data_IF_080748401847
#
_entry.id   IF_080748401847
#
_cell.length_a   1.000
_cell.length_b   1.000
_cell.length_c   1.000
_cell.angle_alpha   90.00
_cell.angle_beta   90.00
_cell.angle_gamma   90.00
#
_symmetry.space_group_name_H-M   'P 1'
#
loop_
_entity.id
_entity.type
_entity.pdbx_description
1 polymer ?
#
# COMPACT_ATOMS: atom_id res chain seq x y z
N UNK A 1 4.18 7.58 -15.03
CA UNK A 1 3.80 8.52 -14.22
C UNK A 1 5.58 8.00 -12.92
N UNK A 2 5.89 8.14 -12.98
CA UNK A 2 7.03 7.38 -11.47
C UNK A 2 6.16 8.05 -10.39
N UNK A 3 6.60 6.86 -10.01
CA UNK A 3 6.03 6.95 -8.35
C UNK A 3 7.51 7.79 -7.48
N UNK A 4 6.69 9.50 -6.89
CA UNK A 4 8.01 9.97 -6.88
C UNK A 4 8.13 10.31 -5.35
N UNK A 5 8.88 9.59 -4.84
CA UNK A 5 10.00 9.95 -3.56
C UNK A 5 10.08 10.85 -2.95
N UNK A 6 9.16 11.03 -1.55
CA UNK A 6 9.41 12.64 -0.86
C UNK A 6 10.33 12.66 0.22
N UNK A 7 11.02 11.41 0.01
CA UNK A 7 12.25 11.27 0.94
C UNK A 7 13.33 10.80 0.61
N UNK A 8 14.89 11.05 0.58
CA UNK A 8 15.80 10.54 0.72
C UNK A 8 16.18 9.42 0.97
N UNK A 9 15.37 9.65 2.52
CA UNK A 9 15.44 8.13 2.71
C UNK A 9 14.90 6.87 2.67
N UNK A 10 13.71 7.47 1.74
CA UNK A 10 13.50 5.75 1.04
C UNK A 10 14.13 5.84 -0.07
N UNK A 11 14.35 6.69 -0.79
CA UNK A 11 15.95 6.21 -2.24
C UNK A 11 17.09 5.05 -1.66
N UNK A 12 17.67 5.79 -0.54
CA UNK A 12 18.76 4.73 0.11
C UNK A 12 17.95 3.37 0.80
N UNK A 13 16.64 3.25 1.44
CA UNK A 13 16.65 2.19 1.86
C UNK A 13 16.14 1.31 0.78
N UNK A 14 15.52 1.81 -0.41
CA UNK A 14 15.46 0.94 -1.88
C UNK A 14 16.75 0.66 -2.38
N UNK A 15 18.15 1.41 -1.92
CA UNK A 15 19.39 1.09 -2.51
C UNK A 15 19.83 -0.31 -1.92
N UNK A 16 19.49 -0.27 -0.59
CA UNK A 16 19.94 -1.42 0.24
C UNK A 16 19.19 -2.63 0.25
N UNK A 17 17.63 -2.98 -0.13
CA UNK A 17 17.14 -3.64 -0.78
C UNK A 17 18.11 -4.81 -1.37
N UNK A 18 17.59 -6.05 -1.32
CA UNK A 18 18.32 -7.17 -2.05
C UNK A 18 20.17 -7.51 -2.17
N UNK A 19 20.53 -6.35 -1.04
CA UNK A 19 22.40 -6.38 -1.11
C UNK A 19 22.34 -7.09 0.71
N UNK A 20 23.44 -7.70 0.75
CA UNK A 20 24.24 -8.39 1.74
C UNK A 20 25.18 -7.44 2.45
N UNK A 21 25.10 -7.19 4.11
CA UNK A 21 25.67 -6.34 4.33
C UNK A 21 27.03 -7.01 4.49
N UNK A 22 28.11 -6.41 5.49
CA UNK A 22 29.09 -7.48 5.29
C UNK A 22 29.38 -8.99 5.99
N UNK A 23 28.05 -9.25 6.85
CA UNK A 23 27.50 -9.91 7.01
C UNK A 23 27.00 -11.15 6.64
N UNK A 24 26.97 -10.96 5.46
CA UNK A 24 25.60 -11.77 4.84
C UNK A 24 24.15 -11.66 5.35
N UNK A 25 23.80 -10.83 6.15
CA UNK A 25 22.17 -10.44 5.85
C UNK A 25 21.84 -9.50 5.28
N UNK A 26 20.59 -10.14 4.42
CA UNK A 26 20.02 -9.76 3.51
C UNK A 26 18.76 -9.03 3.97
N UNK A 27 18.22 -7.55 3.69
CA UNK A 27 17.51 -6.80 3.82
C UNK A 27 16.11 -7.40 3.01
N UNK A 28 15.17 -7.70 3.25
CA UNK A 28 13.66 -8.14 2.25
C UNK A 28 12.45 -6.95 2.59
N UNK A 29 11.73 -6.31 1.35
CA UNK A 29 10.96 -6.03 1.53
C UNK A 29 9.80 -6.66 2.23
N UNK A 30 8.89 -6.48 3.25
CA UNK A 30 7.99 -7.36 3.52
C UNK A 30 6.13 -6.31 2.81
N UNK A 31 6.79 -5.32 2.98
CA UNK A 31 5.44 -4.73 2.51
C UNK A 31 5.49 -3.37 2.03
N UNK A 32 4.95 -2.61 1.44
CA UNK A 32 4.89 -1.25 1.17
C UNK A 32 3.59 -0.42 0.57
N UNK A 33 3.18 0.67 1.67
CA UNK A 33 2.09 1.19 1.72
C UNK A 33 2.11 2.83 0.76
N UNK A 34 1.34 2.68 -0.54
CA UNK A 34 1.61 3.43 -1.81
C UNK A 34 0.55 4.48 -1.14
N UNK A 35 0.30 6.10 -1.05
CA UNK A 35 -0.15 6.89 -1.33
C UNK A 35 -0.83 7.61 -2.59
N UNK A 36 -1.96 8.23 -2.86
CA UNK A 36 -1.95 8.62 -4.08
C UNK A 36 -3.25 9.68 -3.72
N UNK A 37 -2.71 10.94 -5.27
CA UNK A 37 -4.21 11.74 -4.91
C UNK A 37 -4.49 11.87 -6.43
N UNK A 38 -6.14 11.64 -6.41
CA UNK A 38 -6.65 12.18 -8.12
C UNK A 38 -6.97 13.82 -8.08
N UNK A 39 -6.96 13.85 -9.74
CA UNK A 39 -7.28 14.95 -10.15
C UNK A 39 -8.60 15.74 -9.61
N UNK A 40 -9.68 14.30 -9.12
CA UNK A 40 -11.38 14.87 -8.98
C UNK A 40 -11.25 14.61 -7.18
N UNK A 41 -11.77 15.60 -6.54
CA UNK A 41 -11.73 15.63 -5.05
C UNK A 41 -12.94 15.39 -4.51
N UNK A 42 -14.28 14.62 -5.32
CA UNK A 42 -15.08 14.28 -4.59
C UNK A 42 -15.67 12.80 -5.83
N UNK A 43 -15.11 11.55 -5.30
CA UNK A 43 -15.83 10.19 -5.77
C UNK A 43 -17.07 10.03 -5.11
N UNK A 44 -17.92 9.36 -5.46
CA UNK A 44 -19.26 8.86 -5.63
C UNK A 44 -18.97 7.36 -5.06
N UNK A 45 -18.68 7.19 -4.13
CA UNK A 45 -18.39 5.49 -4.00
C UNK A 45 -19.17 4.65 -3.77
N UNK A 46 -20.72 4.94 -3.66
CA UNK A 46 -21.78 4.61 -4.11
C UNK A 46 -22.11 4.09 -5.35
N UNK A 47 -22.16 4.85 -6.22
CA UNK A 47 -21.58 4.86 -7.98
C UNK A 47 -20.59 3.67 -8.20
N UNK A 48 -19.33 3.99 -7.83
CA UNK A 48 -18.08 2.84 -7.86
C UNK A 48 -18.85 1.27 -7.40
N UNK A 49 -19.25 0.94 -6.42
CA UNK A 49 -19.94 -0.11 -6.27
C UNK A 49 -21.14 -0.88 -6.73
N UNK A 50 -21.96 -0.10 -7.11
CA UNK A 50 -22.54 -0.69 -8.13
C UNK A 50 -21.96 -1.37 -9.40
N UNK A 51 -21.17 -0.30 -9.86
CA UNK A 51 -20.98 -0.11 -11.33
C UNK A 51 -19.12 -1.20 -11.25
N UNK A 52 -18.94 -1.34 -10.70
CA UNK A 52 -17.44 -2.10 -10.98
C UNK A 52 -17.64 -3.14 -10.24
N UNK A 53 -17.67 -4.06 -11.82
CA UNK A 53 -17.14 -5.94 -11.54
C UNK A 53 -15.68 -6.47 -12.08
N UNK A 54 -15.43 -6.72 -11.08
CA UNK A 54 -13.54 -7.36 -11.32
C UNK A 54 -13.11 -8.28 -11.16
N UNK A 55 -12.93 -10.20 -11.89
CA UNK A 55 -12.96 -10.95 -11.31
C UNK A 55 -12.14 -11.04 -10.04
N UNK A 56 -10.60 -10.48 -9.96
CA UNK A 56 -9.56 -10.27 -9.07
C UNK A 56 -10.04 -9.26 -7.71
N UNK A 57 -11.42 -8.92 -8.04
CA UNK A 57 -11.24 -7.34 -7.31
C UNK A 57 -12.69 -8.10 -6.03
N UNK A 58 -12.44 -7.89 -4.86
CA UNK A 58 -13.72 -8.35 -3.94
C UNK A 58 -13.68 -6.91 -3.48
N UNK A 59 -14.73 -6.28 -3.08
CA UNK A 59 -15.44 -5.06 -2.53
C UNK A 59 -15.52 -5.62 -1.35
N UNK A 60 -14.64 -4.57 -0.28
CA UNK A 60 -15.26 -5.09 1.35
C UNK A 60 -16.30 -4.58 1.86
N UNK A 61 -17.42 -5.03 1.40
CA UNK A 61 -18.93 -4.55 1.87
C UNK A 61 -18.91 -4.81 3.47
N UNK A 62 -18.92 -3.49 4.43
CA UNK A 62 -19.01 -3.54 6.02
C UNK A 62 -20.57 -4.38 6.23
N UNK A 63 -20.44 -5.34 6.80
CA UNK A 63 -21.70 -6.09 7.22
C UNK A 63 -22.78 -4.49 7.76
N UNK A 64 -23.85 -4.83 7.20
CA UNK A 64 -25.17 -3.31 7.62
C UNK A 64 -25.51 -4.04 8.68
N UNK A 65 -25.45 -5.20 9.40
CA UNK A 65 -25.92 -5.29 10.88
C UNK A 65 -24.58 -4.60 11.83
N UNK A 66 -23.30 -4.28 11.66
CA UNK A 66 -22.81 -3.41 12.41
C UNK A 66 -22.68 -1.98 12.01
N UNK A 67 -23.09 -0.90 12.63
CA UNK A 67 -23.18 0.36 12.60
C UNK A 67 -22.06 1.21 12.57
N UNK A 68 -20.96 0.47 11.75
CA UNK A 68 -19.59 1.40 11.66
C UNK A 68 -19.71 1.61 9.99
N UNK A 69 -20.66 2.41 9.75
CA UNK A 69 -19.89 2.94 8.20
C UNK A 69 -19.06 3.88 8.07
N UNK A 70 -18.01 3.25 7.63
CA UNK A 70 -16.69 4.39 7.15
C UNK A 70 -17.36 4.86 5.59
N UNK A 71 -18.18 6.29 6.20
CA UNK A 71 -18.81 6.99 4.99
C UNK A 71 -18.01 7.36 3.88
N UNK A 72 -16.47 7.38 3.97
CA UNK A 72 -16.00 8.32 3.01
C UNK A 72 -14.75 7.47 2.47
N UNK A 73 -15.05 5.79 2.59
CA UNK A 73 -13.80 5.17 1.93
C UNK A 73 -14.72 3.83 1.69
N UNK A 74 -14.05 2.92 0.92
CA UNK A 74 -14.32 1.93 0.25
C UNK A 74 -13.06 1.18 0.64
N UNK A 75 -13.17 -0.31 0.47
CA UNK A 75 -12.08 -1.38 0.53
C UNK A 75 -11.88 -2.29 -0.46
N UNK A 76 -11.03 -2.30 -1.15
CA UNK A 76 -11.11 -3.62 -2.35
C UNK A 76 -10.15 -4.32 -2.16
N UNK A 77 -10.09 -5.92 -1.96
CA UNK A 77 -9.27 -6.72 -1.61
C UNK A 77 -8.82 -7.14 -3.10
N UNK A 78 -7.89 -6.66 -3.66
CA UNK A 78 -7.09 -7.28 -5.08
C UNK A 78 -6.48 -8.51 -4.99
N UNK A 79 -6.45 -9.65 -5.51
CA UNK A 79 -6.16 -10.59 -5.77
C UNK A 79 -5.31 -10.88 -7.32
N UNK A 80 -4.03 -10.62 -6.95
CA UNK A 80 -2.95 -10.95 -8.30
C UNK A 80 -1.74 -11.83 -7.72
N UNK A 81 -1.05 -12.27 -7.30
CA UNK A 81 0.04 -12.93 -7.44
C UNK A 81 0.34 -12.73 -5.51
N UNK A 82 -0.10 -11.46 -5.10
CA UNK A 82 0.00 -11.53 -4.06
C UNK A 82 -1.59 -10.80 -3.22
N UNK A 83 -2.27 -10.85 -2.33
CA UNK A 83 -3.04 -9.90 -2.06
C UNK A 83 -2.46 -8.48 -1.41
N UNK A 84 -3.21 -7.31 -2.60
CA UNK A 84 -3.25 -6.41 -2.38
C UNK A 84 -5.21 -5.96 -1.49
N UNK A 85 -4.25 -4.44 -0.56
CA UNK A 85 -5.72 -4.00 -0.02
C UNK A 85 -5.73 -2.14 -0.64
N UNK A 86 -6.59 -1.87 -1.62
CA UNK A 86 -6.64 -0.42 -2.31
C UNK A 86 -7.89 -0.14 -1.15
N UNK A 87 -7.93 1.23 -0.77
CA UNK A 87 -8.42 2.16 -0.28
C UNK A 87 -9.11 3.70 -0.95
N UNK A 88 -10.08 3.52 -1.33
CA UNK A 88 -10.64 4.64 -2.15
C UNK A 88 -11.38 5.35 -1.31
N UNK A 89 -10.82 6.71 -0.91
CA UNK A 89 -11.42 7.80 -0.14
C UNK A 89 -12.32 8.44 -0.90
N UNK A 90 -13.83 8.95 -0.67
CA UNK A 90 -14.43 10.13 -1.19
C UNK A 90 -14.15 11.15 -1.60
N UNK A 91 -12.91 11.47 -0.89
CA UNK A 91 -12.07 13.05 -0.89
C UNK A 91 -11.05 12.87 -2.47
N UNK A 92 -10.48 11.63 -2.85
CA UNK A 92 -10.01 11.32 -4.13
C UNK A 92 -8.64 11.02 -3.57
N UNK A 93 -7.90 10.79 -2.11
CA UNK A 93 -7.11 9.82 -2.09
C UNK A 93 -7.09 8.32 -2.27
N UNK A 94 -6.09 7.86 -2.51
CA UNK A 94 -5.67 6.60 -2.52
C UNK A 94 -5.34 5.74 -1.48
N UNK A 95 -5.18 4.78 -0.46
CA UNK A 95 -4.43 3.89 0.00
C UNK A 95 -4.24 2.67 -0.46
N UNK A 96 -2.74 2.87 -0.87
CA UNK A 96 -2.77 0.91 -1.67
C UNK A 96 -1.85 0.58 -0.26
N UNK A 97 -1.97 -0.60 -0.03
CA UNK A 97 -1.14 -1.66 0.97
C UNK A 97 -0.72 -2.93 0.32
N UNK A 98 0.18 -3.44 0.82
CA UNK A 98 0.48 -5.47 0.21
C UNK A 98 1.28 -5.01 -1.06
N UNK A 99 1.90 -4.21 -1.19
CA UNK A 99 3.15 -4.21 -2.53
C UNK A 99 4.45 -4.85 -1.92
N UNK A 100 5.31 -4.90 -2.85
CA UNK A 100 6.63 -5.13 -2.53
C UNK A 100 7.47 -4.73 -3.20
N UNK A 101 6.97 -3.95 -4.55
CA UNK A 101 8.13 -3.34 -5.14
C UNK A 101 7.54 -2.13 -5.75
N UNK A 102 8.29 -1.43 -6.22
CA UNK A 102 7.94 0.28 -7.25
C UNK A 102 7.58 -0.38 -8.52
N UNK A 103 7.89 -1.39 -9.04
CA UNK A 103 7.45 -1.44 -10.26
C UNK A 103 5.68 -2.42 -9.74
N UNK A 104 5.13 -3.21 -8.97
CA UNK A 104 3.87 -2.48 -8.66
C UNK A 104 2.90 -2.04 -8.29
N UNK A 105 3.70 -0.78 -7.33
CA UNK A 105 3.49 0.08 -7.55
C UNK A 105 2.89 1.03 -8.75
N UNK A 106 3.57 1.73 -9.39
CA UNK A 106 3.39 2.02 -11.00
C UNK A 106 2.34 1.42 -11.43
N UNK A 107 2.29 0.57 -11.77
CA UNK A 107 1.43 -0.63 -12.43
C UNK A 107 -0.29 -0.94 -11.71
N UNK A 108 -0.07 -1.23 -10.14
CA UNK A 108 -1.36 -0.89 -9.50
C UNK A 108 -2.06 0.52 -9.71
N UNK A 109 -0.86 1.40 -9.84
CA UNK A 109 -1.46 2.91 -10.02
C UNK A 109 -2.48 3.15 -11.05
N UNK A 110 -1.50 2.76 -12.12
CA UNK A 110 -2.51 2.85 -13.93
C UNK A 110 -3.91 1.97 -13.51
N UNK A 111 -3.30 0.70 -12.96
CA UNK A 111 -4.91 0.09 -13.10
C UNK A 111 -5.95 0.38 -12.30
N UNK A 112 -5.81 1.19 -11.24
CA UNK A 112 -6.89 2.22 -10.61
C UNK A 112 -7.30 2.85 -11.45
N UNK A 113 -6.24 3.84 -11.85
CA UNK A 113 -7.03 4.99 -12.73
C UNK A 113 -7.77 4.66 -14.08
N UNK A 114 -7.55 3.45 -14.48
CA UNK A 114 -8.22 2.79 -15.77
C UNK A 114 -9.49 2.74 -15.03
N UNK A 115 -9.56 1.68 -14.08
CA UNK A 115 -11.05 1.08 -13.47
C UNK A 115 -11.84 2.43 -12.90
N UNK A 116 -11.19 3.54 -12.29
CA UNK A 116 -12.04 4.94 -11.84
C UNK A 116 -12.53 5.62 -13.63
N UNK A 117 -11.42 5.75 -14.48
CA UNK A 117 -11.84 6.70 -15.67
C UNK A 117 -12.91 5.78 -15.93
N UNK A 118 -13.04 4.36 -16.68
CA UNK A 118 -14.10 4.07 -16.99
C UNK A 118 -15.19 3.78 -16.45
N UNK A 119 -15.69 3.44 -15.46
CA UNK A 119 -16.57 3.50 -14.09
C UNK A 119 -17.22 4.88 -14.40
N UNK A 120 -16.78 6.00 -13.89
CA UNK A 120 -16.82 7.43 -14.28
C UNK A 120 -17.25 8.33 -15.81
N UNK A 121 -16.79 8.08 -16.58
CA UNK A 121 -16.83 8.15 -17.70
C UNK A 121 -15.95 9.35 -17.94
N UNK A 122 -14.92 9.61 -17.02
CA UNK A 122 -14.33 11.19 -16.99
C UNK A 122 -12.59 10.33 -17.01
N UNK A 123 -11.89 11.48 -17.43
CA UNK A 123 -10.45 11.30 -17.52
C UNK A 123 -9.91 11.51 -16.01
N UNK A 124 -10.22 10.21 -15.17
CA UNK A 124 -9.42 10.20 -13.56
C UNK A 124 -7.82 10.18 -13.77
N UNK A 125 -7.05 11.37 -13.31
CA UNK A 125 -5.57 11.26 -13.72
C UNK A 125 -5.17 10.96 -11.75
N UNK A 126 -4.30 10.53 -11.60
CA UNK A 126 -3.50 10.66 -10.70
C UNK A 126 -2.36 11.86 -10.62
N UNK A 127 -2.63 12.86 -9.99
CA UNK A 127 -1.98 13.73 -9.87
C UNK A 127 -0.95 13.78 -8.75
N UNK A 128 -1.01 13.06 -7.92
CA UNK A 128 0.44 12.61 -6.73
C UNK A 128 0.39 11.59 -6.52
N UNK A 129 1.49 11.16 -6.12
CA UNK A 129 1.93 10.14 -5.13
C UNK A 129 3.32 9.80 -4.33
N UNK A 130 3.36 9.05 -3.19
CA UNK A 130 4.45 8.99 -2.77
C UNK A 130 4.44 7.57 -1.81
N UNK A 131 5.56 7.08 -1.37
CA UNK A 131 5.33 5.66 -0.48
C UNK A 131 5.33 6.36 0.39
N UNK A 132 4.72 5.93 1.44
CA UNK A 132 3.98 6.38 2.73
C UNK A 132 4.82 5.63 3.75
N UNK A 133 4.87 4.35 3.53
CA UNK A 133 5.74 3.41 4.25
C UNK A 133 6.46 2.12 4.04
N UNK A 134 7.73 1.90 4.12
CA UNK A 134 8.14 0.61 3.43
C UNK A 134 8.38 -0.40 5.28
N UNK A 135 8.23 -1.17 4.87
CA UNK A 135 8.35 -2.53 6.01
C UNK A 135 9.19 -3.23 5.48
N UNK A 136 10.20 -3.59 6.30
CA UNK A 136 11.25 -4.70 5.63
C UNK A 136 11.52 -5.92 7.15
N UNK A 137 12.67 -6.74 6.54
CA UNK A 137 12.54 -7.74 7.38
C UNK A 137 13.83 -8.28 6.90
N UNK A 138 14.95 -8.53 8.27
CA UNK A 138 16.21 -9.48 7.78
C UNK A 138 16.51 -10.53 9.38
N UNK A 139 17.41 -11.40 9.02
CA UNK A 139 17.65 -12.31 9.51
C UNK A 139 18.82 -12.62 10.27
N UNK A 140 19.41 -12.28 11.21
CA UNK A 140 20.20 -12.34 11.89
C UNK A 140 20.91 -13.77 12.45
N UNK A 141 20.43 -14.47 11.59
CA UNK A 141 20.92 -16.32 11.76
C UNK A 141 21.65 -16.74 13.19
N UNK A 142 20.95 -16.00 14.48
CA UNK A 142 21.25 -16.44 15.81
C UNK A 142 19.85 -16.33 16.72
N UNK A 143 20.27 -17.28 17.59
CA UNK A 143 19.41 -17.47 18.95
C UNK A 143 20.00 -16.09 19.47
N UNK A 144 19.14 -15.34 20.06
CA UNK A 144 18.85 -14.10 21.33
C UNK A 144 17.89 -14.99 22.52
N UNK A 145 19.06 -14.89 23.57
CA UNK A 145 18.32 -14.59 24.56
C UNK A 145 17.65 -13.33 25.46
N UNK A 146 16.45 -13.01 24.96
CA UNK A 146 16.01 -11.97 25.48
C UNK A 146 16.01 -11.94 26.86
N UNK A 147 16.06 -12.97 27.50
CA UNK A 147 15.88 -12.77 29.09
C UNK A 147 17.46 -12.02 29.73
N UNK A 148 18.56 -12.15 29.06
CA UNK A 148 20.05 -12.04 29.39
C UNK A 148 20.21 -10.85 28.77
N UNK A 149 19.17 -10.33 27.56
CA UNK A 149 19.30 -8.87 26.58
C UNK A 149 18.37 -7.99 27.29
N UNK A 150 17.35 -8.57 28.20
CA UNK A 150 16.23 -7.55 28.58
C UNK A 150 17.33 -7.18 30.31
N UNK A 151 18.01 -8.18 31.07
CA UNK A 151 19.25 -7.43 32.45
C UNK A 151 19.77 -6.61 31.82
N UNK A 152 20.70 -6.53 30.89
CA UNK A 152 21.29 -5.72 30.13
C UNK A 152 20.92 -4.56 30.02
N UNK A 153 19.72 -4.44 29.30
CA UNK A 153 18.72 -3.27 29.39
C UNK A 153 18.59 -2.83 30.62
N UNK A 154 18.18 -2.95 31.56
CA UNK A 154 17.47 -2.31 32.85
C UNK A 154 18.51 -2.57 33.29
N UNK A 155 20.20 -2.54 33.59
CA UNK A 155 20.90 -2.06 34.26
C UNK A 155 21.50 -1.06 34.13
N UNK A 156 21.26 -0.25 32.71
CA UNK A 156 22.27 0.90 32.05
C UNK A 156 21.15 1.82 32.10
#
# INVERSE_FOLDING_TARGET
MECAYRSSYVADYLSLIGKANDNGHVLNISTITLIATLNKQKIDLEHFCRDFNHPQVTIKTIDQTKRQYFYNQITLNYKDISKKSIKIFSNGKLQITGLTSVFECNRLLILIQEWLSSIFEDNIQIIDSYIGMINGNFSIYRTIDLLNMNSILCNN
#
